data_IF_790850321699
#
_entry.id   IF_790850321699
#
_cell.length_a   1.000
_cell.length_b   1.000
_cell.length_c   1.000
_cell.angle_alpha   90.00
_cell.angle_beta   90.00
_cell.angle_gamma   90.00
#
_symmetry.space_group_name_H-M   'P 1'
#
loop_
_entity.id
_entity.type
_entity.pdbx_description
1 polymer ?
#
# COMPACT_ATOMS: atom_id res chain seq x y z
N UNK A 1 -3.62 2.48 4.11
CA UNK A 1 -2.23 2.43 3.65
C UNK A 1 -1.53 2.54 4.21
N UNK A 2 -1.28 2.52 5.77
CA UNK A 2 -0.38 2.63 6.59
C UNK A 2 0.88 3.40 6.64
N UNK A 3 0.72 4.57 6.45
CA UNK A 3 1.68 5.77 5.83
C UNK A 3 1.19 6.63 7.27
N UNK A 4 2.45 7.20 7.96
CA UNK A 4 2.39 8.17 8.81
C UNK A 4 3.74 9.19 8.64
N UNK A 5 3.66 10.53 8.64
CA UNK A 5 4.13 11.61 8.38
C UNK A 5 4.68 11.95 9.55
N UNK A 6 6.24 12.42 9.59
CA UNK A 6 6.25 13.12 11.08
C UNK A 6 7.21 14.23 10.97
N UNK A 7 6.95 15.63 11.33
CA UNK A 7 7.66 16.59 11.23
C UNK A 7 8.78 17.00 12.24
N UNK A 8 10.08 17.19 11.77
CA UNK A 8 10.64 17.86 12.97
C UNK A 8 11.88 19.28 12.65
N UNK A 9 11.90 19.36 13.67
CA UNK A 9 12.41 21.15 13.78
C UNK A 9 14.19 20.95 13.69
N UNK A 10 14.99 20.60 12.53
CA UNK A 10 15.51 20.36 12.22
C UNK A 10 16.49 21.16 10.97
N UNK A 11 17.69 21.14 11.12
CA UNK A 11 18.64 22.10 10.08
C UNK A 11 19.64 20.68 9.43
N UNK A 12 20.35 20.84 8.63
CA UNK A 12 21.60 20.15 8.26
C UNK A 12 20.93 18.73 7.51
N UNK A 13 19.64 18.59 7.34
CA UNK A 13 19.08 17.41 6.93
C UNK A 13 20.27 16.65 5.47
N UNK A 14 20.24 15.79 5.20
CA UNK A 14 20.45 15.05 3.80
C UNK A 14 19.03 14.40 3.43
N UNK A 15 18.72 14.86 2.32
CA UNK A 15 16.92 14.02 2.56
C UNK A 15 17.58 12.87 1.67
N UNK A 16 16.73 11.48 1.46
CA UNK A 16 16.79 10.83 0.35
C UNK A 16 16.68 11.03 -0.80
N UNK A 17 16.80 10.26 -1.94
CA UNK A 17 16.31 10.53 -3.64
C UNK A 17 15.30 9.52 -3.48
N UNK A 18 14.17 10.02 -3.99
CA UNK A 18 12.83 9.01 -3.91
C UNK A 18 13.04 8.42 -5.27
N UNK A 19 12.75 7.17 -5.60
CA UNK A 19 13.03 6.79 -6.66
C UNK A 19 11.64 6.24 -7.34
N UNK A 20 11.27 5.19 -8.42
CA UNK A 20 10.34 5.08 -9.06
C UNK A 20 9.69 3.55 -8.90
N UNK A 21 8.86 3.60 -8.17
CA UNK A 21 8.62 1.92 -8.03
C UNK A 21 7.94 0.86 -9.04
N UNK A 22 7.46 1.48 -9.68
CA UNK A 22 6.76 1.30 -11.26
C UNK A 22 7.56 0.82 -12.72
N UNK A 23 9.02 1.43 -11.89
CA UNK A 23 10.20 0.71 -12.83
C UNK A 23 10.76 -0.67 -12.73
N UNK A 24 10.40 -0.71 -11.53
CA UNK A 24 11.01 -2.79 -10.93
C UNK A 24 10.69 -3.57 -11.29
N UNK A 25 11.24 -4.34 -11.71
CA UNK A 25 11.53 -5.89 -12.47
C UNK A 25 11.98 -6.78 -11.36
N UNK A 26 11.03 -8.04 -11.69
CA UNK A 26 11.48 -9.39 -10.71
C UNK A 26 13.09 -9.47 -10.37
N UNK A 27 13.52 -9.93 -9.80
CA UNK A 27 15.21 -9.65 -9.67
C UNK A 27 16.08 -8.75 -9.99
N UNK A 28 15.03 -8.36 -9.41
CA UNK A 28 16.20 -6.44 -9.39
C UNK A 28 16.68 -6.37 -7.85
N UNK A 29 17.87 -6.20 -7.76
CA UNK A 29 18.70 -6.21 -6.47
C UNK A 29 17.90 -5.22 -5.61
N UNK A 30 17.93 -5.30 -4.26
CA UNK A 30 17.01 -4.37 -3.08
C UNK A 30 18.02 -4.67 -1.83
N UNK A 31 17.88 -3.39 -1.59
CA UNK A 31 18.59 -2.76 -0.38
C UNK A 31 17.55 -2.26 1.21
N UNK A 32 17.54 -3.10 2.00
CA UNK A 32 16.62 -2.82 3.05
C UNK A 32 17.40 -2.02 4.41
N UNK A 33 17.22 -1.15 4.51
CA UNK A 33 17.89 -0.24 5.73
C UNK A 33 16.85 0.17 6.93
N UNK A 34 17.11 -0.72 8.51
CA UNK A 34 16.25 -0.44 9.61
C UNK A 34 16.65 -0.32 10.54
N UNK A 35 15.73 -0.71 11.83
CA UNK A 35 16.77 -0.70 12.82
C UNK A 35 15.82 -2.00 13.81
N UNK A 36 16.06 -3.29 13.28
CA UNK A 36 16.19 -4.20 14.44
C UNK A 36 15.89 -4.16 15.50
N UNK A 37 15.19 -4.36 15.90
CA UNK A 37 14.67 -4.34 17.78
C UNK A 37 14.60 -3.25 18.50
N UNK A 38 15.34 -2.22 17.54
CA UNK A 38 15.02 -0.76 18.27
C UNK A 38 16.52 -0.65 18.70
N UNK A 39 17.42 -1.80 18.62
CA UNK A 39 18.97 -1.62 19.42
C UNK A 39 20.25 -1.73 18.21
N UNK A 40 19.72 -2.57 17.36
CA UNK A 40 20.77 -2.45 16.04
C UNK A 40 20.28 -1.60 14.91
N UNK A 41 21.03 -0.34 15.31
CA UNK A 41 20.82 0.83 14.48
C UNK A 41 21.59 0.53 13.12
N UNK A 42 20.82 1.45 11.92
CA UNK A 42 21.57 0.81 10.62
C UNK A 42 21.88 -0.43 9.97
N UNK A 43 20.97 -1.75 10.47
CA UNK A 43 21.04 -2.81 9.81
C UNK A 43 20.67 -2.58 8.56
N UNK A 44 21.68 -3.06 7.80
CA UNK A 44 21.09 -3.38 6.20
C UNK A 44 21.13 -4.69 5.75
N UNK A 45 20.29 -5.13 5.02
CA UNK A 45 19.80 -6.12 4.16
C UNK A 45 19.92 -6.32 2.73
N UNK A 46 20.36 -7.26 2.27
CA UNK A 46 20.31 -6.91 0.75
C UNK A 46 19.47 -8.54 0.12
N UNK A 47 18.76 -8.12 -0.26
CA UNK A 47 18.37 -9.33 -1.97
C UNK A 47 17.69 -8.67 -3.12
N UNK A 48 16.49 -9.33 -3.12
CA UNK A 48 16.06 -9.13 -4.82
C UNK A 48 14.77 -9.13 -4.55
N UNK A 49 14.02 -8.40 -5.61
CA UNK A 49 12.61 -8.28 -6.05
C UNK A 49 12.01 -9.38 -6.72
N UNK A 50 11.65 -10.15 -5.28
CA UNK A 50 10.73 -11.75 -5.42
C UNK A 50 9.43 -11.69 -6.47
N UNK A 51 8.09 -10.34 -6.23
CA UNK A 51 7.40 -10.28 -6.97
C UNK A 51 6.79 -8.87 -6.79
N UNK A 52 6.52 -8.31 -7.63
CA UNK A 52 5.51 -7.27 -7.58
C UNK A 52 3.93 -7.07 -7.54
N UNK A 53 3.13 -6.19 -7.12
CA UNK A 53 1.75 -6.52 -6.90
C UNK A 53 1.15 -7.39 -6.03
N UNK A 54 2.11 -7.68 -5.14
CA UNK A 54 1.50 -8.81 -4.24
C UNK A 54 0.51 -8.77 -3.63
N UNK A 55 -0.62 -9.46 -3.25
CA UNK A 55 -2.15 -8.97 -2.80
C UNK A 55 -1.49 -9.19 -1.19
N UNK A 56 -1.94 -8.95 -0.32
CA UNK A 56 -1.10 -8.70 1.24
C UNK A 56 -2.92 -8.32 1.94
N UNK A 57 -3.31 -9.24 2.39
CA UNK A 57 -4.79 -9.01 2.90
C UNK A 57 -3.83 -8.94 4.77
N UNK A 58 -4.18 -7.94 5.66
CA UNK A 58 -3.66 -7.32 6.57
C UNK A 58 -4.94 -7.97 7.79
N UNK A 59 -4.64 -8.29 9.01
CA UNK A 59 -5.40 -8.72 10.37
C UNK A 59 -6.39 -7.55 10.52
N UNK A 60 -6.17 -6.31 9.69
CA UNK A 60 -7.63 -5.50 9.70
C UNK A 60 -8.78 -5.69 8.64
N UNK A 61 -8.31 -6.90 7.93
CA UNK A 61 -8.90 -7.15 6.49
C UNK A 61 -8.80 -6.07 5.49
N UNK A 62 -7.67 -5.09 5.84
CA UNK A 62 -7.61 -4.03 4.45
C UNK A 62 -6.12 -4.84 3.87
N UNK A 63 -6.89 -5.25 2.29
CA UNK A 63 -5.79 -5.88 1.50
C UNK A 63 -4.54 -4.20 0.48
N UNK A 64 -3.63 -4.59 0.57
CA UNK A 64 -2.40 -4.08 -0.59
C UNK A 64 -1.69 -4.75 -1.09
N UNK A 65 -1.72 -4.15 -2.51
CA UNK A 65 -0.36 -4.97 -3.63
C UNK A 65 0.94 -4.20 -2.61
N UNK A 66 1.80 -5.34 -2.73
CA UNK A 66 3.04 -4.76 -2.09
C UNK A 66 4.14 -5.75 -3.14
N UNK A 67 5.26 -4.75 -2.83
CA UNK A 67 6.74 -5.08 -3.22
C UNK A 67 6.66 -6.76 -2.22
N UNK A 68 7.17 -8.11 -3.04
CA UNK A 68 7.54 -9.36 -2.36
C UNK A 68 9.25 -8.75 -2.00
N UNK A 69 9.92 -8.74 -1.44
CA UNK A 69 11.63 -9.28 -1.57
C UNK A 69 11.97 -10.24 -0.56
N UNK A 70 13.49 -11.05 -0.93
CA UNK A 70 13.77 -12.17 0.23
C UNK A 70 15.15 -11.38 0.89
N UNK A 71 14.71 -9.47 1.00
CA UNK A 71 15.69 -9.48 1.79
C UNK A 71 15.35 -9.55 3.84
N UNK A 72 15.80 -9.32 4.79
CA UNK A 72 15.68 -10.09 5.69
C UNK A 72 14.84 -8.63 6.71
N UNK A 73 13.73 -8.97 6.34
CA UNK A 73 12.82 -8.17 7.33
C UNK A 73 12.10 -8.72 8.27
N UNK A 74 12.76 -7.72 9.56
CA UNK A 74 12.15 -8.77 10.85
C UNK A 74 11.06 -7.44 11.60
N UNK A 75 11.04 -8.01 13.08
CA UNK A 75 10.73 -6.44 13.80
C UNK A 75 12.13 -5.21 13.90
N UNK A 76 11.43 -4.11 13.77
CA UNK A 76 11.78 -2.96 13.72
C UNK A 76 12.65 -2.50 12.27
N UNK A 77 12.25 -2.98 11.29
CA UNK A 77 12.60 -3.23 9.87
C UNK A 77 11.40 -2.19 9.32
N UNK A 78 10.15 -2.54 10.06
CA UNK A 78 9.03 -2.14 9.35
C UNK A 78 9.23 -0.51 9.39
N UNK A 79 8.93 0.35 8.52
CA UNK A 79 8.47 1.55 8.36
C UNK A 79 10.58 2.07 8.13
N UNK A 80 11.12 0.93 7.96
CA UNK A 80 12.58 1.55 7.63
C UNK A 80 12.30 1.98 5.54
N UNK A 81 13.11 2.12 5.30
CA UNK A 81 13.32 2.08 3.25
C UNK A 81 13.95 1.10 2.48
N UNK A 82 13.28 0.51 1.64
CA UNK A 82 13.56 -0.28 0.93
C UNK A 82 13.91 0.71 -0.24
N UNK A 83 15.63 0.14 -0.73
CA UNK A 83 16.55 1.14 -1.82
C UNK A 83 16.57 0.43 -3.00
N UNK A 84 17.10 0.79 -4.20
CA UNK A 84 17.35 0.34 -5.53
C UNK A 84 18.82 0.35 -5.40
N UNK A 85 19.77 -0.05 -6.27
CA UNK A 85 21.43 0.08 -6.16
C UNK A 85 22.04 1.18 -6.55
N UNK A 86 20.88 2.88 -7.12
CA UNK A 86 21.55 3.98 -7.37
C UNK A 86 21.38 4.81 -5.82
N UNK A 87 20.90 4.04 -4.98
CA UNK A 87 20.41 4.81 -3.71
C UNK A 87 19.10 5.29 -3.64
N UNK A 88 18.09 5.20 -4.55
CA UNK A 88 16.86 5.81 -4.27
C UNK A 88 15.96 5.14 -3.69
N UNK A 89 15.04 5.70 -2.87
CA UNK A 89 14.18 4.82 -1.84
C UNK A 89 13.04 4.68 -2.86
N UNK A 90 12.45 3.31 -3.21
CA UNK A 90 11.58 2.38 -3.89
C UNK A 90 10.48 2.01 -3.08
N UNK A 91 10.59 1.75 -1.66
CA UNK A 91 9.70 1.25 -0.90
C UNK A 91 9.80 1.60 0.28
N UNK A 92 8.92 1.68 1.02
CA UNK A 92 9.06 1.43 2.56
C UNK A 92 8.44 0.02 3.35
N UNK A 93 9.66 -1.17 4.07
CA UNK A 93 9.18 -1.72 4.39
C UNK A 93 8.21 -1.89 5.30
N UNK A 94 7.25 -2.73 5.57
CA UNK A 94 6.06 -3.03 6.19
C UNK A 94 5.68 -4.48 6.84
N UNK A 95 5.78 -5.47 6.17
CA UNK A 95 5.78 -6.91 7.22
C UNK A 95 6.75 -8.01 7.00
N UNK A 96 6.30 -9.40 7.65
CA UNK A 96 7.20 -9.99 7.55
C UNK A 96 5.81 -11.21 7.28
N UNK A 97 5.82 -12.27 6.32
CA UNK A 97 4.64 -13.12 6.15
C UNK A 97 5.44 -14.37 7.57
N UNK A 98 4.10 -13.69 8.43
CA UNK A 98 4.07 -15.01 9.71
C UNK A 98 3.09 -16.11 9.36
N UNK A 99 3.34 -17.21 8.94
CA UNK A 99 2.25 -18.47 9.38
C UNK A 99 2.19 -18.19 10.78
N UNK A 100 0.80 -17.95 11.21
CA UNK A 100 -0.06 -17.98 12.98
C UNK A 100 -0.64 -19.28 12.40
N UNK A 101 0.12 -20.74 12.83
CA UNK A 101 0.22 -21.75 12.80
C UNK A 101 0.57 -22.37 13.91
N UNK A 102 -0.10 -22.94 14.25
CA UNK A 102 0.24 -24.33 15.57
C UNK A 102 1.80 -25.03 15.08
N UNK A 103 2.26 -25.48 15.94
CA UNK A 103 3.17 -26.16 16.26
C UNK A 103 4.25 -27.17 15.59
N UNK A 104 3.78 -27.14 14.17
CA UNK A 104 4.34 -28.66 13.72
C UNK A 104 4.53 -28.42 11.87
N UNK A 105 4.13 -26.66 11.38
CA UNK A 105 4.83 -26.44 9.81
C UNK A 105 5.92 -25.46 10.04
N UNK A 106 7.24 -25.92 9.34
CA UNK A 106 7.93 -24.80 8.76
C UNK A 106 7.83 -23.56 8.97
N UNK A 107 9.11 -22.72 9.36
CA UNK A 107 8.84 -21.44 9.55
C UNK A 107 8.94 -21.01 8.22
N UNK A 108 8.16 -19.82 7.86
CA UNK A 108 8.54 -19.16 6.06
C UNK A 108 9.29 -18.15 6.51
N UNK A 109 10.53 -18.37 6.31
CA UNK A 109 11.89 -17.50 6.16
C UNK A 109 11.53 -17.04 5.01
N UNK A 110 12.19 -15.32 4.55
CA UNK A 110 12.68 -14.84 3.57
C UNK A 110 11.70 -14.49 2.77
N UNK A 111 10.72 -14.23 3.07
CA UNK A 111 9.45 -13.45 2.63
C UNK A 111 9.12 -12.19 3.20
N UNK A 112 9.90 -11.37 2.52
CA UNK A 112 9.47 -9.68 3.34
C UNK A 112 8.74 -9.07 2.10
N UNK A 113 8.06 -7.56 2.65
CA UNK A 113 6.97 -7.22 1.99
C UNK A 113 7.23 -5.24 2.19
N UNK A 114 7.41 -4.63 0.92
CA UNK A 114 7.58 -2.92 1.14
C UNK A 114 6.43 -2.68 0.46
N UNK A 115 5.95 -1.54 0.83
CA UNK A 115 4.72 -0.75 0.55
C UNK A 115 5.15 0.24 -0.94
N UNK A 116 5.32 -0.07 -2.38
CA UNK A 116 5.67 0.92 -3.17
C UNK A 116 5.51 2.10 -3.11
N UNK A 117 6.36 2.94 -3.35
CA UNK A 117 6.60 4.21 -3.14
C UNK A 117 5.43 4.96 -3.95
N UNK A 118 5.59 4.85 -5.26
CA UNK A 118 4.66 5.31 -6.15
C UNK A 118 3.17 5.34 -5.53
N UNK A 119 2.62 4.22 -4.95
CA UNK A 119 1.30 4.15 -4.14
C UNK A 119 0.80 4.88 -3.55
N UNK A 120 2.02 5.97 -2.06
CA UNK A 120 1.92 6.07 -1.52
C UNK A 120 2.70 7.70 -1.66
N UNK A 121 3.03 8.29 -2.58
CA UNK A 121 3.79 9.57 -3.11
C UNK A 121 2.57 10.63 -2.65
N UNK A 122 1.71 10.09 -3.46
CA UNK A 122 0.67 11.37 -3.57
C UNK A 122 -0.01 11.55 -1.84
N UNK A 123 -0.12 10.42 -1.25
CA UNK A 123 -0.71 10.74 0.12
C UNK A 123 0.50 11.34 0.94
N UNK A 124 1.59 11.32 1.22
CA UNK A 124 2.18 11.81 2.01
C UNK A 124 3.10 13.38 1.48
N UNK A 125 2.49 13.21 0.39
CA UNK A 125 3.03 14.89 -0.54
C UNK A 125 1.33 15.59 -0.41
N UNK A 126 0.38 14.73 0.05
CA UNK A 126 -1.02 15.48 0.02
C UNK A 126 -0.48 15.97 1.96
N UNK A 127 -0.48 14.92 2.92
CA UNK A 127 -0.57 15.35 4.18
C UNK A 127 0.56 16.65 4.30
N UNK A 128 2.01 16.56 3.98
CA UNK A 128 2.94 17.71 3.76
C UNK A 128 2.50 19.14 3.52
N UNK A 129 1.40 18.86 2.30
CA UNK A 129 1.44 20.18 1.76
C UNK A 129 -0.45 20.72 2.31
N UNK A 130 -1.21 19.86 2.77
CA UNK A 130 -2.17 19.81 3.48
C UNK A 130 -2.80 19.84 4.56
N UNK A 131 -2.14 18.85 5.46
CA UNK A 131 -2.24 18.59 6.83
C UNK A 131 -2.98 17.09 6.80
N UNK A 132 -3.71 16.91 5.42
CA UNK A 132 -4.46 15.47 5.39
C UNK A 132 -4.62 14.98 4.42
N UNK A 133 -5.24 14.01 4.07
CA UNK A 133 -5.37 13.37 2.66
C UNK A 133 -6.25 13.83 2.35
N UNK A 134 -6.24 14.20 0.53
CA UNK A 134 -7.47 14.65 -0.25
C UNK A 134 -7.69 13.43 -0.85
N UNK A 135 -8.84 12.89 -0.35
CA UNK A 135 -9.45 11.55 -1.75
C UNK A 135 -10.46 11.93 -2.01
N UNK A 136 -10.39 11.52 -4.00
CA UNK A 136 -11.76 12.69 -4.86
C UNK A 136 -12.70 11.09 -3.62
N UNK A 137 -13.84 11.47 -4.09
CA UNK A 137 -14.84 10.62 -3.84
C UNK A 137 -16.52 10.76 -4.90
N UNK A 138 -16.82 10.17 -5.34
CA UNK A 138 -18.13 10.22 -6.63
C UNK A 138 -19.08 10.73 -5.49
N UNK A 139 -19.18 10.20 -4.01
CA UNK A 139 -20.69 10.49 -3.17
C UNK A 139 -21.63 9.52 -3.59
N UNK A 140 -21.36 8.28 -3.73
CA UNK A 140 -22.37 7.33 -3.57
C UNK A 140 -22.16 5.80 -2.87
N UNK A 141 -23.20 4.78 -2.67
CA UNK A 141 -22.61 3.75 -1.82
C UNK A 141 -23.37 2.70 -2.86
N UNK A 142 -22.75 1.88 -2.76
CA UNK A 142 -23.18 0.61 -4.21
C UNK A 142 -23.12 -0.60 -3.73
N UNK A 143 -23.74 -1.26 -4.41
CA UNK A 143 -23.74 -2.89 -4.51
C UNK A 143 -23.26 -3.45 -5.70
N UNK A 144 -23.04 -4.66 -6.04
CA UNK A 144 -23.28 -5.28 -7.11
C UNK A 144 -24.12 -5.45 -7.16
N UNK A 145 -24.76 -5.88 -8.88
CA UNK A 145 -25.51 -5.97 -9.51
C UNK A 145 -25.91 -7.45 -9.30
N UNK A 146 -26.92 -8.10 -8.42
CA UNK A 146 -26.86 -9.74 -8.43
C UNK A 146 -26.83 -10.74 -9.07
N UNK A 147 -26.16 -11.87 -9.24
CA UNK A 147 -26.32 -12.52 -10.73
C UNK A 147 -28.22 -13.10 -11.15
N UNK A 148 -29.06 -13.08 -9.74
CA UNK A 148 -30.75 -13.30 -10.10
C UNK A 148 -31.05 -11.36 -11.24
N UNK A 149 -30.89 -10.26 -10.54
CA UNK A 149 -31.09 -9.30 -11.01
C UNK A 149 -30.80 -9.15 -12.72
N UNK A 150 -29.20 -9.78 -12.95
CA UNK A 150 -28.67 -10.10 -14.53
C UNK A 150 -29.44 -11.32 -15.04
N UNK A 151 -30.62 -12.08 -14.71
CA UNK A 151 -30.94 -12.80 -15.16
C UNK A 151 -32.26 -12.10 -15.73
N UNK A 152 -32.68 -11.01 -14.83
CA UNK A 152 -33.64 -10.00 -15.74
C UNK A 152 -33.41 -9.08 -16.69
N UNK A 153 -32.50 -9.58 -17.08
CA UNK A 153 -31.59 -8.09 -18.12
C UNK A 153 -30.84 -7.21 -17.46
N UNK A 154 -30.40 -7.31 -16.13
CA UNK A 154 -30.23 -5.69 -15.75
C UNK A 154 -28.46 -6.24 -16.04
N UNK A 155 -27.88 -4.88 -16.95
CA UNK A 155 -26.51 -5.25 -17.13
C UNK A 155 -25.48 -4.89 -15.80
N UNK A 156 -24.47 -6.33 -15.73
CA UNK A 156 -23.41 -6.33 -14.69
C UNK A 156 -22.80 -4.88 -14.41
N UNK A 157 -22.58 -4.68 -12.95
CA UNK A 157 -21.93 -3.21 -12.39
C UNK A 157 -22.80 -3.07 -11.54
N UNK A 158 -21.96 -1.59 -10.83
CA UNK A 158 -22.53 -1.22 -9.75
C UNK A 158 -23.68 -0.31 -9.10
N UNK A 159 -24.84 -0.90 -8.56
CA UNK A 159 -25.78 -0.58 -8.49
C UNK A 159 -25.60 0.88 -7.13
N UNK A 160 -26.40 1.79 -7.74
CA UNK A 160 -26.00 3.02 -6.78
C UNK A 160 -27.21 2.94 -5.86
N UNK A 161 -27.29 2.71 -4.85
CA UNK A 161 -28.11 2.15 -3.49
C UNK A 161 -28.47 4.08 -2.08
N UNK A 162 -27.16 4.52 -2.39
CA UNK A 162 -27.59 6.11 -2.24
C UNK A 162 -26.85 7.04 -2.98
N UNK A 163 -27.20 7.92 -2.59
CA UNK A 163 -26.02 9.27 -3.54
C UNK A 163 -26.26 10.34 -2.34
N UNK A 164 -25.25 11.04 -2.14
CA UNK A 164 -24.63 11.63 -1.12
C UNK A 164 -25.44 13.19 -1.48
N UNK A 165 -25.89 14.10 -0.74
CA UNK A 165 -27.06 15.06 -0.97
C UNK A 165 -25.55 16.28 -1.31
N UNK A 166 -25.89 17.57 -1.98
CA UNK A 166 -24.40 18.22 -2.60
C UNK A 166 -23.29 17.13 -2.97
N UNK A 167 -23.40 16.03 -3.02
CA UNK A 167 -22.17 15.72 -3.19
C UNK A 167 -22.25 15.45 -5.32
N UNK A 168 -20.64 14.82 -5.56
CA UNK A 168 -20.53 15.29 -6.81
C UNK A 168 -21.25 14.24 -7.75
N UNK A 169 -22.14 13.34 -7.02
CA UNK A 169 -22.48 12.15 -8.30
C UNK A 169 -23.95 13.07 -8.26
N UNK A 170 -24.36 13.63 -6.56
CA UNK A 170 -25.84 14.19 -6.90
C UNK A 170 -25.88 15.42 -7.98
N UNK A 171 -24.41 16.15 -7.69
CA UNK A 171 -24.33 17.69 -8.90
C UNK A 171 -24.50 17.00 -10.29
N UNK A 172 -23.71 15.64 -10.61
CA UNK A 172 -23.94 14.80 -12.12
C UNK A 172 -25.25 14.32 -12.32
N UNK A 173 -26.09 14.57 -12.08
CA UNK A 173 -27.51 14.05 -11.95
C UNK A 173 -27.74 12.23 -11.54
N UNK A 174 -26.70 11.56 -10.72
CA UNK A 174 -26.71 10.12 -10.57
C UNK A 174 -28.02 10.00 -9.45
N UNK A 175 -28.90 9.01 -9.87
CA UNK A 175 -30.01 8.62 -8.87
C UNK A 175 -29.56 7.44 -8.27
N UNK A 176 -30.55 7.05 -7.42
CA UNK A 176 -30.55 5.55 -6.24
C UNK A 176 -31.24 5.00 -7.63
N UNK A 177 -30.79 3.65 -7.78
CA UNK A 177 -30.93 2.54 -8.55
C UNK A 177 -30.18 2.56 -9.93
N UNK A 178 -29.31 3.53 -10.37
CA UNK A 178 -28.26 3.47 -11.07
C UNK A 178 -27.73 2.40 -11.60
N UNK A 179 -27.11 1.94 -12.34
CA UNK A 179 -26.15 1.05 -12.44
C UNK A 179 -24.98 1.77 -13.03
N UNK A 180 -23.79 1.53 -12.90
CA UNK A 180 -22.43 2.04 -12.98
C UNK A 180 -22.19 0.98 -14.18
N UNK A 181 -21.75 0.87 -15.16
CA UNK A 181 -21.40 -0.44 -16.08
C UNK A 181 -19.85 0.31 -16.65
#
# INVERSE_FOLDING_TARGET
NDIAVLKIDATDLTPVVLGDSDTLNVGDTVVAIGNPLGELTFSLTTGVVSALDRPVTFSTGTTMNLIQTDCAINSGNSGGALFNLYGEVIGITNAKYSSSSSSSEASIDNIGFAIPLDQVRSIFESIITNGYIVKPYIGVTVSDVSAESQSYGLPQGAAVRSVTENGPAAEAGLQENDIIT
#
